data_IF_668381162158
#
_entry.id   IF_668381162158
#
_cell.length_a   1.000
_cell.length_b   1.000
_cell.length_c   1.000
_cell.angle_alpha   90.00
_cell.angle_beta   90.00
_cell.angle_gamma   90.00
#
_symmetry.space_group_name_H-M   'P 1'
#
loop_
_entity.id
_entity.type
_entity.pdbx_description
1 polymer ?
#
# COMPACT_ATOMS: atom_id res chain seq x y z
N UNK A 1 25.01 24.20 0.77
CA UNK A 1 23.98 22.93 1.17
C UNK A 1 22.58 23.30 1.30
N UNK A 2 22.16 24.39 2.30
CA UNK A 2 20.83 24.57 2.21
C UNK A 2 19.97 24.89 1.34
N UNK A 3 20.37 25.50 0.43
CA UNK A 3 19.68 25.70 -1.13
C UNK A 3 19.18 24.62 -2.06
N UNK A 4 19.74 23.52 -2.03
CA UNK A 4 19.46 22.00 -2.38
C UNK A 4 18.72 21.25 -1.49
N UNK A 5 18.62 21.27 -0.16
CA UNK A 5 17.87 20.49 0.92
C UNK A 5 16.25 21.02 0.87
N UNK A 6 16.04 22.58 0.18
CA UNK A 6 14.88 22.90 0.09
C UNK A 6 14.38 22.63 -1.25
N UNK A 7 15.26 21.76 -2.07
CA UNK A 7 14.64 21.89 -3.71
C UNK A 7 14.25 20.28 -3.06
N UNK A 8 14.96 19.63 -2.60
CA UNK A 8 14.79 17.95 -2.29
C UNK A 8 13.45 17.93 -1.34
N UNK A 9 13.32 18.68 -0.51
CA UNK A 9 11.92 18.48 0.01
C UNK A 9 10.54 19.03 -0.43
N UNK A 10 10.83 20.44 -1.13
CA UNK A 10 9.85 21.02 -2.28
C UNK A 10 9.17 19.96 -2.79
N UNK A 11 10.55 18.59 -3.82
CA UNK A 11 10.03 18.37 -4.63
C UNK A 11 9.15 16.36 -3.58
N UNK A 12 9.44 16.28 -2.47
CA UNK A 12 9.28 15.46 -1.76
C UNK A 12 7.34 16.09 -1.73
N UNK A 13 7.07 17.04 -1.34
CA UNK A 13 5.79 16.84 -1.22
C UNK A 13 4.97 17.27 -2.30
N UNK A 14 5.81 17.74 -3.73
CA UNK A 14 4.71 17.66 -4.71
C UNK A 14 4.92 16.18 -5.35
N UNK A 15 5.76 15.61 -4.83
CA UNK A 15 5.01 13.83 -5.13
C UNK A 15 3.95 13.29 -4.56
N UNK A 16 4.02 13.80 -2.69
CA UNK A 16 2.86 13.51 -1.80
C UNK A 16 1.66 14.16 -2.51
N UNK A 17 1.70 15.57 -2.99
CA UNK A 17 0.46 15.65 -3.01
C UNK A 17 0.03 15.08 -4.08
N UNK A 18 0.64 15.04 -5.32
CA UNK A 18 0.52 14.10 -6.47
C UNK A 18 -0.10 12.96 -6.50
N UNK A 19 0.27 12.21 -5.88
CA UNK A 19 -0.33 10.69 -4.70
C UNK A 19 -2.06 11.14 -3.90
N UNK A 20 -1.73 11.94 -2.96
CA UNK A 20 -3.30 12.30 -2.81
C UNK A 20 -4.35 12.73 -3.62
N UNK A 21 -3.62 13.64 -4.31
CA UNK A 21 -4.56 14.07 -5.43
C UNK A 21 -5.32 13.28 -6.49
N UNK A 22 -4.17 12.32 -7.03
CA UNK A 22 -4.56 11.21 -7.46
C UNK A 22 -5.40 10.12 -7.06
N UNK A 23 -5.06 9.57 -5.62
CA UNK A 23 -5.40 8.40 -5.15
C UNK A 23 -7.12 9.15 -4.55
N UNK A 24 -7.01 10.29 -3.99
CA UNK A 24 -8.75 10.62 -3.60
C UNK A 24 -9.52 11.20 -5.02
N UNK A 25 -8.80 11.20 -6.22
CA UNK A 25 -9.65 11.30 -7.35
C UNK A 25 -10.16 10.21 -8.19
N UNK A 26 -8.95 9.20 -8.07
CA UNK A 26 -9.51 7.64 -8.74
C UNK A 26 -10.89 7.32 -7.54
N UNK A 27 -11.16 7.55 -6.35
CA UNK A 27 -12.13 6.96 -5.41
C UNK A 27 -13.18 8.00 -5.75
N UNK A 28 -13.30 9.14 -5.99
CA UNK A 28 -14.41 10.23 -6.31
C UNK A 28 -14.45 9.90 -7.69
N UNK A 29 -14.17 9.46 -8.72
CA UNK A 29 -14.28 9.12 -9.81
C UNK A 29 -15.31 7.91 -10.09
N UNK A 30 -14.23 6.95 -9.40
CA UNK A 30 -14.92 5.95 -9.13
C UNK A 30 -16.48 5.63 -8.70
N UNK A 31 -16.61 6.55 -7.38
CA UNK A 31 -18.16 6.55 -6.97
C UNK A 31 -18.85 7.26 -8.29
N UNK A 32 -18.40 8.26 -8.68
CA UNK A 32 -19.19 9.29 -9.60
C UNK A 32 -19.71 8.27 -11.08
N UNK A 33 -18.86 7.65 -11.54
CA UNK A 33 -18.82 6.35 -12.24
C UNK A 33 -20.39 5.68 -12.07
N UNK A 34 -20.13 5.17 -11.17
CA UNK A 34 -20.41 4.16 -10.55
C UNK A 34 -22.21 3.72 -10.29
N UNK A 35 -22.08 5.49 -9.48
CA UNK A 35 -23.48 5.85 -8.77
C UNK A 35 -24.95 6.09 -9.79
N UNK A 36 -26.06 5.35 -9.23
CA UNK A 36 -26.95 5.34 -10.48
C UNK A 36 -27.65 7.55 -9.79
N UNK A 37 -26.87 8.02 -9.22
CA UNK A 37 -27.29 9.63 -9.56
C UNK A 37 -26.66 10.17 -10.19
N UNK A 38 -25.23 10.00 -10.79
CA UNK A 38 -24.36 10.48 -11.49
C UNK A 38 -24.06 9.96 -12.91
N UNK A 39 -23.06 9.40 -13.61
CA UNK A 39 -22.91 8.75 -14.61
C UNK A 39 -23.84 7.54 -14.85
N UNK A 40 -24.67 6.76 -14.00
CA UNK A 40 -25.08 5.53 -13.88
C UNK A 40 -24.43 4.29 -14.78
N UNK A 41 -23.62 3.66 -14.06
CA UNK A 41 -22.64 2.55 -15.20
C UNK A 41 -22.87 1.90 -13.97
N UNK A 42 -23.89 1.06 -13.40
CA UNK A 42 -23.71 0.22 -12.17
C UNK A 42 -22.83 -1.02 -12.83
N UNK A 43 -21.95 -1.38 -12.88
CA UNK A 43 -21.02 -2.51 -13.56
C UNK A 43 -19.36 -2.11 -12.90
N UNK A 44 -19.54 -2.17 -11.61
CA UNK A 44 -18.04 -2.37 -10.59
C UNK A 44 -17.54 -3.09 -11.48
N UNK A 45 -17.71 -4.41 -11.50
CA UNK A 45 -16.54 -5.32 -12.38
C UNK A 45 -16.01 -5.22 -13.43
N UNK A 46 -17.10 -4.42 -14.22
CA UNK A 46 -16.62 -3.94 -15.62
C UNK A 46 -15.66 -2.64 -15.67
N UNK A 47 -15.86 -1.86 -14.62
CA UNK A 47 -15.18 -0.76 -14.58
C UNK A 47 -13.09 -1.55 -13.76
N UNK A 48 -13.56 -2.32 -12.98
CA UNK A 48 -11.88 -3.08 -12.40
C UNK A 48 -11.21 -4.01 -14.08
N UNK A 49 -12.13 -4.23 -14.12
CA UNK A 49 -11.80 -5.30 -15.89
C UNK A 49 -11.15 -4.23 -16.58
N UNK A 50 -11.42 -3.19 -16.82
CA UNK A 50 -10.83 -1.67 -17.72
C UNK A 50 -9.47 -1.13 -17.13
N UNK A 51 -9.53 -1.07 -15.87
CA UNK A 51 -8.53 -0.72 -14.90
C UNK A 51 -7.19 -1.46 -15.54
N UNK A 52 -7.08 -2.86 -14.94
CA UNK A 52 -6.72 -4.00 -14.86
C UNK A 52 -6.57 -4.27 -15.73
N UNK A 53 -6.88 -4.52 -17.25
CA UNK A 53 -6.99 -4.56 -18.81
C UNK A 53 -5.71 -3.30 -19.37
N UNK A 54 -6.35 -2.08 -18.87
CA UNK A 54 -5.42 -1.22 -19.31
C UNK A 54 -3.96 -0.86 -18.81
N UNK A 55 -4.01 -1.21 -16.92
CA UNK A 55 -2.80 -0.98 -16.38
C UNK A 55 -1.78 -1.99 -17.37
N UNK A 56 -2.16 -3.41 -17.21
CA UNK A 56 -1.57 -4.62 -17.94
C UNK A 56 -1.13 -4.46 -19.16
N UNK A 57 -1.69 -4.05 -19.93
CA UNK A 57 -1.29 -3.40 -21.28
C UNK A 57 -0.08 -2.68 -21.25
N UNK A 58 -0.43 -1.03 -20.15
CA UNK A 58 0.76 -0.13 -20.30
C UNK A 58 2.03 -0.43 -19.61
N UNK A 59 1.52 -2.13 -18.71
CA UNK A 59 3.29 -2.34 -18.27
C UNK A 59 3.96 -3.50 -18.73
N UNK A 60 2.75 -3.93 -19.60
CA UNK A 60 3.64 -5.20 -20.33
C UNK A 60 4.14 -4.44 -21.85
N UNK A 61 3.36 -3.37 -21.92
CA UNK A 61 4.66 -1.57 -23.19
C UNK A 61 6.12 -1.24 -22.44
N UNK A 62 5.40 -0.95 -21.41
CA UNK A 62 7.03 -0.70 -20.56
C UNK A 62 8.03 -1.42 -20.06
N UNK A 63 7.86 -2.42 -20.10
CA UNK A 63 8.74 -3.90 -19.88
C UNK A 63 9.08 -4.50 -21.03
N UNK A 64 8.28 -4.61 -21.68
CA UNK A 64 8.99 -5.40 -23.14
C UNK A 64 9.46 -4.60 -24.28
N UNK A 65 8.91 -3.36 -24.42
CA UNK A 65 8.91 -2.58 -25.72
C UNK A 65 9.77 -1.43 -25.30
N UNK A 66 9.44 0.13 -24.10
CA UNK A 66 10.37 0.39 -23.76
C UNK A 66 11.99 0.11 -23.11
N UNK A 67 11.53 -1.26 -22.35
CA UNK A 67 12.27 -1.47 -21.43
C UNK A 67 13.24 -0.99 -20.13
N UNK A 68 12.03 -0.02 -20.02
CA UNK A 68 12.26 1.05 -18.36
C UNK A 68 12.55 0.28 -17.33
N UNK A 69 12.12 -0.78 -17.20
CA UNK A 69 12.44 -1.69 -15.90
C UNK A 69 12.93 -2.99 -16.38
N UNK A 70 13.84 -3.93 -15.92
CA UNK A 70 14.48 -5.16 -16.09
C UNK A 70 13.92 -6.02 -16.10
N UNK A 71 13.19 -7.05 -16.88
CA UNK A 71 12.20 -8.03 -16.80
C UNK A 71 12.84 -9.10 -15.41
N UNK A 72 12.20 -9.26 -14.41
CA UNK A 72 12.75 -10.12 -13.10
C UNK A 72 12.23 -11.65 -13.96
N UNK A 73 13.07 -12.63 -14.37
CA UNK A 73 12.57 -13.48 -14.15
C UNK A 73 12.12 -14.06 -13.21
N UNK A 74 11.13 -14.58 -13.63
CA UNK A 74 10.14 -15.69 -11.73
C UNK A 74 9.72 -16.96 -12.53
N UNK A 75 10.38 -18.03 -11.96
CA UNK A 75 9.86 -19.13 -12.10
C UNK A 75 8.44 -19.20 -12.14
N UNK A 76 8.05 -20.39 -12.79
CA UNK A 76 6.27 -20.66 -13.25
C UNK A 76 5.87 -21.47 -12.11
N UNK A 77 6.54 -21.90 -10.90
CA UNK A 77 5.76 -22.43 -10.25
C UNK A 77 5.87 -21.09 -8.82
N UNK A 78 6.64 -20.38 -9.00
CA UNK A 78 6.54 -19.01 -8.05
C UNK A 78 5.63 -18.45 -8.47
N UNK A 79 5.21 -17.79 -9.76
CA UNK A 79 4.41 -17.14 -10.72
C UNK A 79 3.05 -18.04 -10.15
N UNK A 80 2.44 -19.27 -10.49
CA UNK A 80 1.71 -20.06 -10.00
C UNK A 80 0.86 -19.96 -8.60
N UNK A 81 2.43 -20.34 -7.80
CA UNK A 81 1.57 -20.90 -6.19
C UNK A 81 1.76 -18.94 -5.41
N UNK A 82 2.26 -18.10 -5.68
CA UNK A 82 2.33 -16.64 -5.56
C UNK A 82 1.58 -15.64 -5.86
N UNK A 83 1.93 -15.39 -7.05
CA UNK A 83 1.67 -14.06 -7.77
C UNK A 83 0.02 -14.39 -8.33
N UNK A 84 -0.37 -15.75 -8.68
CA UNK A 84 -1.78 -15.96 -9.29
C UNK A 84 -2.85 -15.75 -7.88
N UNK A 85 -2.65 -16.05 -6.47
CA UNK A 85 -3.43 -16.35 -5.00
C UNK A 85 -3.56 -14.55 -4.81
N UNK A 86 -2.47 -13.99 -4.81
CA UNK A 86 -2.08 -12.45 -4.77
C UNK A 86 -2.96 -11.70 -5.43
N UNK A 87 -3.51 -12.35 -6.85
CA UNK A 87 -3.58 -11.62 -7.93
C UNK A 87 -5.32 -11.48 -8.08
N UNK A 88 -5.69 -12.91 -7.39
CA UNK A 88 -7.10 -13.29 -7.34
C UNK A 88 -7.76 -12.76 -5.89
N UNK A 89 -6.84 -12.17 -4.49
CA UNK A 89 -7.10 -11.69 -3.64
C UNK A 89 -7.33 -10.02 -3.93
N UNK A 90 -6.12 -9.82 -4.67
CA UNK A 90 -6.41 -8.18 -5.20
C UNK A 90 -7.16 -7.89 -6.21
N UNK A 91 -7.93 -8.56 -7.42
CA UNK A 91 -9.18 -8.40 -7.81
C UNK A 91 -10.58 -8.59 -7.04
N UNK A 92 -10.42 -9.61 -5.75
CA UNK A 92 -11.54 -9.75 -4.74
C UNK A 92 -11.56 -8.17 -4.49
N UNK A 93 -10.76 -7.68 -3.68
CA UNK A 93 -10.71 -6.44 -3.09
C UNK A 93 -10.93 -5.23 -3.96
N UNK A 94 -10.67 -5.18 -5.17
CA UNK A 94 -11.02 -4.05 -6.13
C UNK A 94 -12.48 -4.35 -6.65
N UNK A 95 -13.33 -5.94 -6.73
CA UNK A 95 -14.30 -6.07 -7.42
C UNK A 95 -15.47 -5.38 -5.92
N UNK A 96 -15.25 -6.34 -4.61
CA UNK A 96 -16.37 -5.78 -3.53
C UNK A 96 -16.33 -3.84 -2.92
N UNK A 97 -14.86 -3.87 -3.18
CA UNK A 97 -14.29 -2.47 -2.76
C UNK A 97 -15.45 -0.73 -3.80
N UNK A 98 -15.05 -1.40 -4.94
CA UNK A 98 -16.15 -0.79 -6.04
C UNK A 98 -17.73 -1.25 -6.08
N UNK A 99 -18.00 -2.22 -5.94
CA UNK A 99 -19.13 -3.06 -5.59
C UNK A 99 -20.25 -1.64 -4.38
N UNK A 100 -19.41 -1.54 -2.99
CA UNK A 100 -19.40 -1.18 -1.87
C UNK A 100 -20.00 0.77 -2.31
N UNK A 101 -19.19 1.10 -3.62
CA UNK A 101 -20.11 2.54 -3.97
C UNK A 101 -21.48 2.64 -4.34
N UNK A 102 -21.87 1.12 -4.82
CA UNK A 102 -23.54 1.89 -4.95
C UNK A 102 -24.44 1.58 -3.96
N UNK A 103 -24.11 1.35 -2.58
CA UNK A 103 -24.88 0.92 -1.78
C UNK A 103 -24.34 1.92 -0.35
N UNK A 104 -23.64 2.67 -0.49
CA UNK A 104 -23.22 3.09 1.29
C UNK A 104 -22.10 4.65 -0.03
N UNK A 105 -21.89 5.57 1.25
CA UNK A 105 -21.31 6.72 1.12
C UNK A 105 -19.74 6.58 1.00
N UNK A 106 -19.33 7.56 0.24
CA UNK A 106 -17.78 7.38 0.61
C UNK A 106 -17.13 7.74 1.97
N UNK A 107 -17.57 8.73 2.33
CA UNK A 107 -17.22 8.95 3.82
C UNK A 107 -17.49 7.76 4.75
N UNK A 108 -18.36 7.04 4.39
CA UNK A 108 -18.85 5.54 5.25
C UNK A 108 -17.67 4.46 4.67
N UNK A 109 -17.40 4.34 3.60
CA UNK A 109 -16.35 3.79 2.96
C UNK A 109 -15.03 3.65 3.72
N UNK A 110 -14.75 5.43 4.08
CA UNK A 110 -13.28 5.34 4.65
C UNK A 110 -13.55 5.14 5.50
N UNK A 111 -14.20 5.34 6.49
CA UNK A 111 -14.65 5.32 7.87
C UNK A 111 -14.00 3.46 8.11
N UNK A 112 -15.11 2.68 7.24
CA UNK A 112 -14.81 1.21 7.12
C UNK A 112 -13.22 0.68 7.74
N UNK A 113 -12.91 1.54 6.16
CA UNK A 113 -11.30 1.21 5.98
C UNK A 113 -9.95 1.47 7.58
N UNK A 114 -10.59 2.04 8.44
CA UNK A 114 -10.36 1.97 9.90
C UNK A 114 -10.11 0.62 10.49
N UNK A 115 -10.73 -0.52 9.87
CA UNK A 115 -10.54 -2.07 10.15
C UNK A 115 -9.41 -2.46 9.49
N UNK A 116 -8.81 -1.42 8.60
CA UNK A 116 -7.36 -2.25 7.67
C UNK A 116 -6.45 -3.19 8.58
N UNK A 117 -6.21 -2.07 9.76
CA UNK A 117 -5.12 -2.92 10.45
C UNK A 117 -6.01 -4.00 11.11
N UNK A 118 -7.41 -4.01 11.80
CA UNK A 118 -7.82 -5.33 12.38
C UNK A 118 -7.59 -6.46 11.67
N UNK A 119 -7.99 -5.94 10.24
CA UNK A 119 -8.27 -7.27 8.81
C UNK A 119 -6.66 -7.59 8.73
N UNK A 120 -5.41 -6.88 8.69
CA UNK A 120 -3.59 -7.16 8.16
C UNK A 120 -3.09 -8.15 9.61
N UNK A 121 -3.80 -7.39 10.32
CA UNK A 121 -3.29 -8.49 11.92
C UNK A 121 -3.88 -10.03 11.99
N UNK A 122 -5.14 -9.98 12.12
CA UNK A 122 -6.09 -11.20 11.71
C UNK A 122 -5.24 -12.13 10.56
N UNK A 123 -5.23 -11.55 9.37
CA UNK A 123 -4.82 -12.13 8.39
C UNK A 123 -3.11 -12.74 8.22
N UNK A 124 -2.40 -11.71 9.44
CA UNK A 124 -1.15 -12.20 8.99
C UNK A 124 -1.11 -13.16 10.22
N UNK A 125 -1.48 -13.15 11.51
CA UNK A 125 -1.72 -14.50 12.17
C UNK A 125 -2.41 -15.94 11.60
N UNK A 126 -3.31 -15.84 10.99
CA UNK A 126 -3.87 -16.79 10.26
C UNK A 126 -2.89 -17.49 8.85
N UNK A 127 -1.89 -16.12 8.26
CA UNK A 127 -0.90 -16.79 7.77
C UNK A 127 0.61 -17.21 8.69
N UNK A 128 0.18 -17.37 9.31
CA UNK A 128 1.38 -17.26 10.22
C UNK A 128 2.58 -16.61 10.75
N UNK A 129 2.25 -15.47 10.15
CA UNK A 129 3.86 -14.16 9.52
C UNK A 129 3.46 -13.39 10.64
N UNK A 130 2.69 -13.37 11.81
CA UNK A 130 2.92 -12.71 13.14
C UNK A 130 1.91 -13.62 14.35
N UNK A 131 2.74 -13.10 15.43
CA UNK A 131 1.99 -14.10 16.53
C UNK A 131 1.07 -12.83 17.51
N UNK A 132 0.08 -13.62 17.92
CA UNK A 132 -1.17 -13.17 18.81
C UNK A 132 -0.54 -12.44 20.09
N UNK A 133 -0.48 -11.53 19.95
CA UNK A 133 0.30 -10.57 21.16
C UNK A 133 -0.82 -9.72 21.78
N UNK A 134 -1.21 -10.08 23.24
CA UNK A 134 -2.41 -9.89 23.87
C UNK A 134 -2.96 -7.96 23.85
N UNK A 135 -1.63 -6.94 23.54
CA UNK A 135 -1.49 -5.63 23.74
C UNK A 135 -2.13 -5.29 22.33
N UNK A 136 -1.40 -5.77 21.19
CA UNK A 136 -2.38 -5.82 19.85
C UNK A 136 -3.49 -6.62 19.92
N UNK A 137 -3.99 -7.22 20.15
CA UNK A 137 -5.16 -7.65 20.28
C UNK A 137 -6.24 -6.97 21.23
N UNK A 138 -6.47 -6.31 21.88
CA UNK A 138 -6.63 -5.63 22.79
C UNK A 138 -6.77 -3.95 22.03
N UNK A 139 -5.92 -3.16 21.35
CA UNK A 139 -6.04 -2.14 20.67
C UNK A 139 -6.79 -2.64 19.07
N UNK A 140 -6.82 -3.84 18.27
CA UNK A 140 -7.76 -4.09 17.73
C UNK A 140 -9.31 -4.06 18.25
N UNK A 141 -9.51 -4.52 19.08
CA UNK A 141 -10.91 -4.33 19.21
C UNK A 141 -11.43 -3.08 20.22
N UNK A 142 -10.26 -2.07 20.19
CA UNK A 142 -10.59 -0.60 20.03
C UNK A 142 -11.11 -0.31 19.29
N UNK A 143 -10.26 0.07 18.32
CA UNK A 143 -10.53 0.20 16.61
C UNK A 143 -11.78 -0.69 16.11
N UNK A 144 -12.29 -1.83 16.62
CA UNK A 144 -13.55 -2.59 16.07
C UNK A 144 -14.66 -1.47 16.61
N UNK A 145 -14.72 -1.32 17.65
CA UNK A 145 -15.42 -0.61 18.70
C UNK A 145 -15.72 0.56 18.39
N UNK A 146 -14.85 1.18 18.00
CA UNK A 146 -15.13 2.87 16.76
C UNK A 146 -16.01 2.69 16.04
N UNK A 147 -15.17 1.92 14.61
CA UNK A 147 -16.35 2.00 13.75
C UNK A 147 -17.39 1.10 13.92
N UNK A 148 -17.75 0.31 15.08
CA UNK A 148 -19.49 -0.19 14.84
C UNK A 148 -19.98 1.06 15.51
N UNK A 149 -19.51 1.99 16.42
CA UNK A 149 -20.26 3.11 16.81
C UNK A 149 -20.36 4.09 15.99
N UNK A 150 -19.28 4.52 15.16
CA UNK A 150 -19.26 4.98 13.88
C UNK A 150 -19.99 4.39 13.11
N UNK A 151 -20.24 3.23 12.58
CA UNK A 151 -21.87 2.53 11.35
C UNK A 151 -22.97 3.10 11.94
N UNK A 152 -23.09 2.84 13.61
CA UNK A 152 -24.55 3.04 14.23
C UNK A 152 -24.84 4.53 13.54
N UNK A 153 -24.08 5.65 13.60
CA UNK A 153 -24.12 6.92 13.17
C UNK A 153 -24.73 7.17 11.76
N UNK A 154 -24.32 6.25 10.83
CA UNK A 154 -24.17 6.35 9.39
C UNK A 154 -26.37 6.38 8.75
N UNK A 155 -26.25 7.35 8.39
CA UNK A 155 -27.68 8.07 7.88
C UNK A 155 -28.37 6.72 6.99
N UNK A 156 -27.42 7.01 5.85
CA UNK A 156 -27.36 5.98 5.00
C UNK A 156 -27.19 4.29 4.92
N UNK A 157 -26.82 3.58 6.23
CA UNK A 157 -26.93 2.33 6.50
C UNK A 157 -27.05 1.74 5.46
N UNK A 158 -26.15 1.22 5.00
CA UNK A 158 -26.67 -0.71 4.09
C UNK A 158 -25.85 -1.40 4.45
N UNK A 159 -26.51 -2.62 4.84
CA UNK A 159 -26.04 -3.79 5.31
C UNK A 159 -25.04 -4.49 4.35
N UNK A 160 -25.97 -4.33 3.15
CA UNK A 160 -25.04 -5.37 2.12
C UNK A 160 -23.73 -4.55 1.43
N UNK A 161 -23.50 -3.32 1.58
CA UNK A 161 -22.60 -2.66 1.01
C UNK A 161 -21.79 -2.43 1.84
N UNK A 162 -22.29 -2.32 3.31
CA UNK A 162 -21.15 -2.68 4.58
C UNK A 162 -20.35 -4.37 4.31
N UNK A 163 -21.36 -5.07 3.68
CA UNK A 163 -20.39 -6.39 3.63
C UNK A 163 -19.85 -6.45 2.82
N UNK A 164 -19.85 -5.80 1.61
CA UNK A 164 -18.99 -5.52 0.53
C UNK A 164 -17.65 -5.48 0.99
N UNK A 165 -18.02 -3.87 1.26
CA UNK A 165 -17.00 -3.23 1.69
C UNK A 165 -15.49 -4.25 2.79
N UNK A 166 -16.65 -4.85 4.07
CA UNK A 166 -15.66 -5.26 4.88
C UNK A 166 -15.29 -6.54 3.99
N UNK A 167 -15.63 -7.28 3.18
CA UNK A 167 -15.08 -8.61 2.29
C UNK A 167 -13.48 -8.02 1.74
N UNK A 168 -14.06 -6.79 1.11
CA UNK A 168 -12.94 -5.92 0.32
C UNK A 168 -11.28 -5.37 1.05
N UNK A 169 -11.85 -5.14 2.06
CA UNK A 169 -11.05 -5.05 3.21
C UNK A 169 -10.24 -6.24 3.93
N UNK A 170 -11.21 -6.99 3.96
CA UNK A 170 -10.43 -8.56 4.45
C UNK A 170 -9.71 -8.94 3.07
N UNK A 171 -10.21 -9.21 1.68
CA UNK A 171 -9.30 -9.49 0.38
C UNK A 171 -8.21 -8.64 0.44
N UNK A 172 -8.28 -7.31 0.39
CA UNK A 172 -6.83 -6.68 0.62
C UNK A 172 -5.67 -6.52 1.62
N UNK A 173 -6.00 -7.12 2.78
CA UNK A 173 -5.56 -7.30 3.64
C UNK A 173 -4.71 -8.78 3.69
N UNK A 174 -5.38 -9.57 3.12
CA UNK A 174 -4.93 -10.68 2.52
C UNK A 174 -4.15 -11.31 1.79
N UNK A 175 -4.60 -10.22 0.70
CA UNK A 175 -2.96 -9.60 -0.71
C UNK A 175 -1.94 -9.06 -0.25
N UNK A 176 -1.89 -8.19 0.85
CA UNK A 176 -0.80 -7.02 1.35
C UNK A 176 -0.11 -8.74 2.37
N UNK A 177 -0.59 -9.65 3.13
CA UNK A 177 -0.56 -10.03 3.85
C UNK A 177 0.87 -11.40 3.01
N UNK A 178 0.29 -11.59 2.10
CA UNK A 178 1.03 -12.37 0.90
C UNK A 178 2.19 -11.56 0.37
N UNK A 179 1.54 -10.51 -0.37
CA UNK A 179 2.99 -9.99 -1.26
C UNK A 179 4.03 -9.41 0.08
N UNK A 180 3.60 -9.43 1.46
CA UNK A 180 4.79 -8.99 2.48
C UNK A 180 5.63 -10.65 2.60
N UNK A 181 4.84 -11.61 2.69
CA UNK A 181 5.37 -13.58 2.73
C UNK A 181 6.28 -13.26 1.37
N UNK A 182 5.90 -12.97 0.07
CA UNK A 182 6.36 -12.76 -1.11
C UNK A 182 7.78 -12.24 -1.14
N UNK A 183 7.85 -10.73 -0.68
CA UNK A 183 8.97 -10.29 -1.11
C UNK A 183 9.76 -10.67 0.36
N UNK A 184 9.32 -11.34 1.41
CA UNK A 184 10.53 -11.28 2.57
C UNK A 184 10.99 -12.84 2.55
N UNK A 185 10.09 -13.63 2.22
CA UNK A 185 10.79 -15.56 1.94
C UNK A 185 10.96 -15.57 0.42
N UNK A 186 10.68 -14.96 0.07
CA UNK A 186 11.43 -15.32 -1.65
C UNK A 186 12.21 -14.22 -2.00
N UNK A 187 13.22 -13.49 -1.54
CA UNK A 187 13.24 -12.07 -1.73
C UNK A 187 13.98 -11.42 -3.12
N UNK A 188 12.61 -11.53 -3.39
CA UNK A 188 11.86 -10.79 -4.24
C UNK A 188 11.83 -9.41 -4.14
N UNK A 189 12.61 -8.37 -5.18
CA UNK A 189 12.30 -7.02 -5.11
C UNK A 189 11.84 -6.62 -6.60
N UNK A 190 10.32 -7.10 -5.83
CA UNK A 190 9.35 -6.47 -7.28
C UNK A 190 9.32 -4.76 -7.03
N UNK A 191 9.78 -4.09 -8.26
CA UNK A 191 9.48 -2.76 -8.64
C UNK A 191 8.13 -2.94 -8.27
N UNK A 192 6.96 -1.62 -8.19
CA UNK A 192 5.62 -1.71 -8.31
C UNK A 192 5.14 -1.81 -10.09
N UNK A 193 6.09 -1.37 -10.88
CA UNK A 193 5.96 -1.83 -12.46
C UNK A 193 6.18 -3.19 -12.88
N UNK A 194 6.77 -3.57 -12.28
CA UNK A 194 7.04 -5.45 -12.18
C UNK A 194 6.07 -5.94 -11.33
N UNK A 195 5.36 -5.09 -10.82
CA UNK A 195 4.07 -6.00 -9.79
C UNK A 195 2.98 -5.78 -10.46
N UNK A 196 2.82 -4.83 -11.08
CA UNK A 196 1.22 -4.49 -12.01
C UNK A 196 1.72 -5.14 -13.09
N UNK A 197 2.90 -5.70 -14.03
CA UNK A 197 2.73 -6.93 -14.82
C UNK A 197 2.34 -8.13 -14.66
N UNK A 198 2.68 -8.53 -13.58
CA UNK A 198 2.37 -9.50 -13.57
C UNK A 198 1.36 -9.79 -12.77
N UNK A 199 0.66 -8.93 -11.93
CA UNK A 199 -0.66 -9.22 -10.94
C UNK A 199 -2.06 -8.63 -11.98
N UNK A 200 -2.32 -7.62 -12.80
CA UNK A 200 -2.77 -7.47 -13.47
C UNK A 200 -3.36 -8.69 -14.48
N UNK A 201 -2.74 -8.63 -15.36
CA UNK A 201 -3.49 -9.62 -16.28
C UNK A 201 -4.26 -10.92 -15.73
N UNK A 202 -3.53 -11.27 -14.49
CA UNK A 202 -4.11 -12.37 -13.71
C UNK A 202 -5.18 -11.84 -12.79
N UNK A 203 -5.15 -10.68 -12.31
CA UNK A 203 -6.65 -10.31 -12.28
C UNK A 203 -7.42 -9.65 -13.21
N UNK A 204 -7.33 -9.92 -13.96
CA UNK A 204 -8.48 -9.52 -15.29
C UNK A 204 -8.95 -10.70 -15.55
N UNK A 205 -7.90 -11.91 -15.66
CA UNK A 205 -8.75 -13.56 -15.75
C UNK A 205 -9.59 -13.87 -14.70
N UNK A 206 -9.23 -13.36 -13.11
CA UNK A 206 -10.04 -13.67 -12.05
C UNK A 206 -11.25 -13.15 -12.24
N UNK A 207 -11.32 -11.58 -12.51
CA UNK A 207 -12.47 -10.83 -12.60
C UNK A 207 -13.44 -11.49 -13.53
N UNK A 208 -13.18 -12.26 -15.14
CA UNK A 208 -13.75 -12.38 -16.04
C UNK A 208 -15.19 -13.63 -15.63
N UNK A 209 -14.45 -14.29 -14.45
CA UNK A 209 -15.50 -15.61 -14.21
C UNK A 209 -16.95 -14.56 -13.54
N UNK A 210 -16.42 -13.74 -12.42
CA UNK A 210 -17.54 -12.84 -11.88
C UNK A 210 -18.27 -12.06 -12.67
N UNK A 211 -17.41 -11.63 -13.82
CA UNK A 211 -18.00 -10.51 -14.56
C UNK A 211 -19.52 -11.15 -15.60
N UNK A 212 -19.19 -12.70 -15.69
CA UNK A 212 -19.61 -13.61 -16.64
C UNK A 212 -21.19 -13.93 -15.69
N UNK A 213 -20.91 -14.48 -14.42
CA UNK A 213 -22.25 -14.49 -13.79
C UNK A 213 -22.82 -13.59 -13.28
N UNK A 214 -22.49 -12.14 -13.41
CA UNK A 214 -22.72 -11.14 -12.62
C UNK A 214 -23.21 -9.64 -13.24
N UNK A 215 -22.85 -9.69 -14.23
CA UNK A 215 -22.48 -8.43 -14.96
C UNK A 215 -23.10 -8.02 -16.16
N UNK A 216 -22.61 -9.85 -17.00
CA UNK A 216 -23.14 -10.04 -18.50
C UNK A 216 -24.72 -10.23 -18.63
N UNK A 217 -25.68 -10.56 -17.49
CA UNK A 217 -27.26 -10.76 -17.83
C UNK A 217 -27.35 -9.08 -17.75
N UNK A 218 -27.00 -8.32 -16.67
CA UNK A 218 -27.51 -7.00 -16.97
C UNK A 218 -27.03 -6.16 -17.72
N UNK A 219 -25.80 -6.43 -18.48
CA UNK A 219 -25.64 -5.48 -19.93
C UNK A 219 -26.60 -6.03 -20.82
N UNK A 220 -26.97 -7.21 -21.14
CA UNK A 220 -27.77 -7.01 -22.58
C UNK A 220 -29.39 -7.20 -22.26
N UNK A 221 -29.77 -7.08 -20.77
CA UNK A 221 -31.04 -6.17 -20.32
C UNK A 221 -31.46 -4.69 -20.75
N UNK A 222 -30.29 -4.11 -20.52
CA UNK A 222 -29.64 -2.47 -20.06
C UNK A 222 -28.66 -1.76 -21.80
N UNK A 223 -29.85 -0.67 -21.53
CA UNK A 223 -28.61 0.13 -22.68
C UNK A 223 -28.23 1.15 -21.66
N UNK A 224 -26.79 0.56 -21.36
CA UNK A 224 -25.55 1.12 -20.67
C UNK A 224 -25.13 1.95 -22.06
N UNK A 225 -24.99 3.01 -21.41
CA UNK A 225 -24.31 4.56 -22.26
C UNK A 225 -22.66 4.72 -22.07
N UNK A 226 -21.94 3.75 -22.96
CA UNK A 226 -20.22 3.33 -23.08
C UNK A 226 -19.64 4.73 -23.41
N UNK A 227 -19.09 5.22 -22.80
CA UNK A 227 -18.13 6.72 -23.11
C UNK A 227 -16.54 6.74 -23.00
N UNK A 228 -16.31 6.29 -23.62
CA UNK A 228 -14.47 5.66 -24.15
C UNK A 228 -13.83 6.64 -23.52
N UNK A 229 -13.81 8.02 -23.69
CA UNK A 229 -13.29 8.89 -23.12
C UNK A 229 -13.14 9.18 -21.45
N UNK A 230 -14.44 8.98 -20.88
CA UNK A 230 -14.75 8.88 -19.24
C UNK A 230 -13.97 7.16 -18.65
N UNK A 231 -14.09 6.66 -19.46
CA UNK A 231 -13.58 5.03 -19.30
C UNK A 231 -11.66 4.88 -19.15
N UNK A 232 -11.51 5.64 -20.44
CA UNK A 232 -10.14 5.90 -20.92
C UNK A 232 -9.14 7.09 -19.77
N UNK A 233 -9.91 7.97 -19.12
CA UNK A 233 -9.30 8.98 -18.63
C UNK A 233 -9.34 8.35 -16.83
N UNK A 234 -10.61 7.53 -16.71
CA UNK A 234 -10.62 6.95 -15.45
C UNK A 234 -9.85 5.78 -14.95
N UNK A 235 -9.43 4.80 -16.26
CA UNK A 235 -8.25 3.89 -16.35
C UNK A 235 -6.91 4.64 -16.11
N UNK A 236 -6.62 5.30 -17.09
CA UNK A 236 -5.58 6.43 -17.01
C UNK A 236 -5.30 6.74 -15.29
N UNK A 237 -5.94 7.61 -14.90
CA UNK A 237 -6.29 7.78 -13.40
C UNK A 237 -5.80 6.81 -12.48
N UNK A 238 -6.06 5.89 -12.57
CA UNK A 238 -5.45 4.35 -11.99
C UNK A 238 -4.33 4.17 -12.18
N UNK A 239 -4.04 3.88 -13.19
CA UNK A 239 -2.44 4.06 -14.43
C UNK A 239 -1.73 5.08 -13.24
N UNK A 240 -2.23 6.48 -12.74
CA UNK A 240 -1.28 7.38 -12.57
C UNK A 240 -1.04 7.06 -11.34
N UNK A 241 -1.79 7.00 -10.53
CA UNK A 241 -2.14 6.59 -8.96
C UNK A 241 -1.12 5.62 -9.07
N UNK A 242 -0.58 4.42 -9.96
CA UNK A 242 0.10 3.14 -9.30
C UNK A 242 1.34 3.63 -9.48
N UNK A 243 1.95 4.67 -10.46
CA UNK A 243 3.51 5.54 -10.79
C UNK A 243 3.25 5.85 -9.86
N UNK A 244 2.72 6.64 -8.99
CA UNK A 244 2.58 7.88 -7.81
C UNK A 244 3.42 7.13 -6.81
N UNK A 245 2.12 5.67 -6.56
CA UNK A 245 2.81 5.18 -5.44
C UNK A 245 4.16 4.75 -5.53
N UNK A 246 4.92 4.38 -6.82
CA UNK A 246 6.28 4.02 -6.83
C UNK A 246 7.23 5.36 -6.77
N UNK A 247 6.70 6.10 -7.29
CA UNK A 247 7.69 7.20 -7.19
C UNK A 247 7.87 8.14 -5.39
N UNK A 248 6.41 7.74 -5.01
CA UNK A 248 6.40 7.71 -3.52
C UNK A 248 7.30 7.26 -2.44
N UNK A 249 6.86 5.74 -3.05
CA UNK A 249 8.00 5.38 -2.15
C UNK A 249 9.38 5.21 -2.39
N UNK A 250 9.55 4.97 -3.59
CA UNK A 250 11.27 5.15 -4.17
C UNK A 250 11.87 6.86 -3.32
N UNK A 251 11.38 7.63 -3.41
CA UNK A 251 11.77 9.23 -2.98
C UNK A 251 11.56 8.64 -0.89
N UNK A 252 10.75 8.65 -0.76
CA UNK A 252 10.47 8.96 1.16
C UNK A 252 10.41 7.47 2.09
N UNK A 253 9.98 6.57 0.83
CA UNK A 253 9.86 5.28 1.52
C UNK A 253 8.64 4.56 2.02
N UNK A 254 8.56 3.15 2.81
CA UNK A 254 7.04 2.68 3.12
C UNK A 254 6.67 3.97 4.46
N UNK A 255 6.94 4.10 5.42
CA UNK A 255 6.48 4.47 6.59
C UNK A 255 5.84 5.28 6.33
N UNK A 256 6.67 7.00 5.31
CA UNK A 256 6.41 8.03 4.58
C UNK A 256 4.45 8.22 3.93
N UNK A 257 4.75 6.75 2.87
CA UNK A 257 3.31 6.78 2.58
C UNK A 257 2.35 6.33 3.55
N UNK A 258 2.81 5.64 4.47
CA UNK A 258 1.54 5.09 5.47
C UNK A 258 0.99 6.64 6.15
N UNK A 259 1.51 7.50 6.73
CA UNK A 259 1.28 8.33 7.39
C UNK A 259 0.35 9.28 6.02
N UNK A 260 1.30 9.41 4.94
CA UNK A 260 0.43 10.37 3.83
C UNK A 260 -1.19 9.28 3.47
N UNK A 261 -1.17 8.40 3.88
CA UNK A 261 -2.84 7.64 3.68
C UNK A 261 -3.31 7.94 4.47
N UNK A 262 -2.72 8.39 6.04
CA UNK A 262 -4.11 8.38 7.03
C UNK A 262 -4.60 10.05 6.38
N UNK A 263 -4.07 10.72 6.35
CA UNK A 263 -3.80 12.39 5.82
C UNK A 263 -4.69 12.13 4.50
N UNK A 264 -4.65 11.46 3.69
CA UNK A 264 -5.41 11.70 2.49
C UNK A 264 -6.64 10.50 2.77
N UNK A 265 -6.53 10.25 3.81
CA UNK A 265 -7.84 9.28 4.33
C UNK A 265 -9.08 10.21 4.71
N UNK A 266 -8.38 11.12 5.41
CA UNK A 266 -9.31 12.13 6.06
C UNK A 266 -9.61 13.34 5.13
N UNK A 267 -8.74 14.14 4.38
CA UNK A 267 -9.14 15.22 3.00
C UNK A 267 -10.22 14.13 2.25
N UNK A 268 -9.96 12.68 2.24
CA UNK A 268 -11.37 12.31 1.20
C UNK A 268 -12.81 12.22 1.82
N UNK A 269 -12.43 11.97 3.00
CA UNK A 269 -13.77 11.86 3.77
C UNK A 269 -14.29 13.61 3.99
N UNK A 270 -13.66 14.96 4.12
CA UNK A 270 -14.27 16.08 4.01
C UNK A 270 -14.80 16.28 2.42
N UNK A 271 -13.76 16.09 1.50
CA UNK A 271 -13.84 16.16 0.18
C UNK A 271 -15.26 15.83 -0.62
N UNK A 272 -15.17 14.33 -0.11
CA UNK A 272 -16.21 13.38 0.01
C UNK A 272 -17.86 14.17 0.45
N UNK A 273 -17.78 14.63 1.21
CA UNK A 273 -18.98 15.34 2.05
C UNK A 273 -19.59 16.58 1.30
N UNK A 274 -18.74 17.16 0.92
CA UNK A 274 -18.52 18.75 -0.24
C UNK A 274 -18.82 18.23 -1.48
N UNK A 275 -18.30 17.36 -1.84
CA UNK A 275 -18.76 17.03 -3.61
C UNK A 275 -20.10 15.81 -3.62
N UNK A 276 -20.32 15.02 -2.49
CA UNK A 276 -21.61 14.28 -2.09
C UNK A 276 -22.46 14.68 -1.24
N UNK A 277 -23.45 15.68 -1.37
CA UNK A 277 -24.16 16.15 -0.66
C UNK A 277 -25.41 15.44 0.28
N UNK A 278 -25.15 14.45 -0.28
CA UNK A 278 -25.85 13.10 0.30
C UNK A 278 -25.08 12.34 1.81
N UNK A 279 -23.84 12.49 1.55
CA UNK A 279 -23.04 11.88 2.62
C UNK A 279 -23.23 12.76 3.83
N UNK A 280 -24.35 13.16 4.35
CA UNK A 280 -24.38 13.48 5.97
C UNK A 280 -23.55 12.48 7.06
N UNK A 281 -22.95 13.59 7.48
CA UNK A 281 -21.90 12.67 8.57
C UNK A 281 -22.38 13.53 9.99
N UNK A 282 -23.17 12.13 10.29
CA UNK A 282 -23.70 12.21 12.19
C UNK A 282 -22.54 12.78 13.30
N UNK A 283 -22.56 14.01 14.33
CA UNK A 283 -21.65 13.72 15.41
C UNK A 283 -21.15 12.42 15.66
N UNK A 284 -22.06 11.01 15.92
CA UNK A 284 -22.10 9.89 16.31
C UNK A 284 -20.85 9.24 15.69
N UNK A 285 -21.28 9.50 14.17
CA UNK A 285 -20.18 9.05 12.76
C UNK A 285 -18.31 9.51 13.52
N UNK A 286 -18.89 10.63 13.62
CA UNK A 286 -17.03 11.32 14.30
C UNK A 286 -16.96 11.11 14.95
N UNK A 287 -17.99 10.59 16.22
CA UNK A 287 -16.96 10.54 17.56
C UNK A 287 -16.61 8.56 17.32
N UNK A 288 -17.48 7.99 16.89
CA UNK A 288 -16.81 6.79 16.85
C UNK A 288 -15.43 6.04 15.60
N UNK A 289 -15.21 7.36 14.95
CA UNK A 289 -14.17 7.14 13.81
C UNK A 289 -12.99 7.99 14.52
N UNK A 290 -13.30 8.39 15.45
CA UNK A 290 -12.14 9.09 16.08
C UNK A 290 -11.48 8.57 17.32
N UNK A 291 -12.60 7.19 17.61
CA UNK A 291 -12.19 6.24 18.92
C UNK A 291 -11.16 5.47 17.66
N UNK A 292 -11.43 4.82 16.44
CA UNK A 292 -11.03 4.29 15.78
C UNK A 292 -9.75 4.38 15.44
N UNK A 293 -10.07 5.83 15.02
CA UNK A 293 -8.33 6.45 14.90
C UNK A 293 -7.14 6.49 15.87
N UNK A 294 -7.87 6.57 16.96
CA UNK A 294 -6.96 6.44 18.50
C UNK A 294 -6.52 5.19 18.75
N UNK A 295 -7.09 4.19 17.92
CA UNK A 295 -6.61 2.75 17.93
C UNK A 295 -5.88 2.92 16.96
N UNK A 296 -6.13 2.88 15.80
CA UNK A 296 -5.01 3.05 14.68
C UNK A 296 -3.55 3.76 15.29
N UNK A 297 -3.58 4.84 15.53
CA UNK A 297 -2.41 5.16 15.80
C UNK A 297 -1.83 5.07 16.96
N UNK A 298 -2.39 4.25 18.08
CA UNK A 298 -1.73 3.43 19.35
C UNK A 298 -0.86 1.96 18.50
N UNK A 299 -2.02 1.47 17.46
CA UNK A 299 -1.16 0.69 16.79
C UNK A 299 0.04 0.73 15.96
N UNK A 300 0.11 1.62 15.08
CA UNK A 300 1.32 2.34 14.57
C UNK A 300 2.56 2.46 15.31
N UNK A 301 2.08 3.15 16.89
CA UNK A 301 3.00 3.51 17.62
C UNK A 301 4.09 1.99 18.47
N UNK A 302 2.87 1.09 18.50
CA UNK A 302 3.24 -0.06 19.14
C UNK A 302 4.30 -0.73 18.30
N UNK A 303 3.54 -0.80 16.87
CA UNK A 303 4.38 -1.60 15.80
C UNK A 303 5.57 -0.58 15.26
N UNK A 304 5.83 0.61 15.86
CA UNK A 304 7.04 1.33 15.48
C UNK A 304 7.98 0.99 16.85
N UNK A 305 7.31 1.15 17.90
CA UNK A 305 8.17 0.78 18.96
C UNK A 305 8.68 -1.15 18.40
N UNK A 306 8.43 -1.46 18.45
CA UNK A 306 8.67 -3.15 18.27
C UNK A 306 9.72 -3.13 16.98
N UNK A 307 9.74 -2.56 16.20
CA UNK A 307 10.43 -1.96 14.95
C UNK A 307 12.25 -1.71 15.71
N UNK A 308 11.64 -0.34 16.68
CA UNK A 308 13.12 -0.01 17.12
C UNK A 308 13.69 -1.03 18.36
N UNK A 309 13.08 -1.36 19.09
CA UNK A 309 13.29 -2.64 20.06
C UNK A 309 14.05 -3.54 19.45
N UNK A 310 13.58 -4.21 18.17
CA UNK A 310 14.58 -5.55 17.58
C UNK A 310 15.76 -4.86 16.85
N UNK A 311 15.75 -3.52 16.26
CA UNK A 311 17.27 -2.85 16.19
C UNK A 311 18.45 -2.38 17.01
N UNK A 312 17.99 -3.17 18.41
CA UNK A 312 19.09 -2.70 19.46
C UNK A 312 20.47 -3.98 19.38
N UNK A 313 21.71 -3.26 18.15
CA UNK A 313 22.90 -3.90 18.61
C UNK A 313 24.10 -3.35 17.47
N UNK A 314 23.60 -2.98 16.38
CA UNK A 314 24.66 -2.48 15.04
C UNK A 314 25.09 -0.98 15.17
N UNK A 315 24.43 -0.20 15.82
CA UNK A 315 24.72 0.72 16.25
C UNK A 315 25.89 1.49 17.22
N UNK A 316 26.17 0.72 17.68
CA UNK A 316 27.19 0.67 19.39
C UNK A 316 28.47 -0.12 18.80
N UNK A 317 29.19 -0.28 17.57
CA UNK A 317 30.33 -1.06 17.33
C UNK A 317 30.93 0.25 16.63
N UNK A 318 31.01 1.42 16.06
CA UNK A 318 31.62 2.58 15.78
C UNK A 318 32.69 2.98 17.05
N UNK A 319 32.41 3.23 18.31
CA UNK A 319 32.56 3.91 19.39
C UNK A 319 33.71 3.60 20.26
N UNK A 320 33.58 1.90 20.47
CA UNK A 320 34.61 1.15 21.11
C UNK A 320 36.10 0.98 20.16
N UNK A 321 35.88 0.90 19.07
CA UNK A 321 37.26 0.49 18.41
C UNK A 321 37.44 2.39 17.95
N UNK A 322 36.86 3.11 17.83
CA UNK A 322 37.42 4.47 17.97
C UNK A 322 37.90 5.19 18.58
N UNK A 323 37.64 4.26 20.24
CA UNK A 323 38.36 5.17 21.07
C UNK A 323 39.91 4.18 21.60
N UNK A 324 39.89 2.76 20.84
CA UNK A 324 40.88 1.99 21.32
C UNK A 324 42.12 2.90 20.02
N UNK A 325 41.81 2.94 18.88
CA UNK A 325 42.45 3.73 18.07
C UNK A 325 42.79 5.30 18.47
N UNK A 326 42.67 5.62 19.31
CA UNK A 326 42.94 7.43 20.02
C UNK A 326 43.31 7.06 20.78
N UNK A 327 43.32 6.27 21.75
CA UNK A 327 44.55 6.04 23.13
C UNK A 327 45.63 5.49 22.53
N UNK A 328 45.53 4.31 21.89
CA UNK A 328 46.86 4.06 21.02
C UNK A 328 47.62 5.12 20.32
N UNK A 329 47.11 5.90 19.43
CA UNK A 329 47.98 7.51 18.99
C UNK A 329 48.21 8.66 19.98
N UNK A 330 47.98 8.47 21.36
CA UNK A 330 48.45 9.00 21.70
C UNK A 330 50.29 9.06 22.53
N UNK A 331 50.16 7.97 22.73
CA UNK A 331 51.35 7.12 23.11
C UNK A 331 52.73 7.36 22.47
N UNK A 332 52.46 7.57 21.47
CA UNK A 332 53.53 7.14 20.44
C UNK A 332 54.16 8.49 19.82
N UNK A 333 54.74 9.52 20.12
CA UNK A 333 54.96 10.32 19.78
C UNK A 333 56.39 10.06 18.90
N UNK A 334 56.83 10.55 17.44
CA UNK A 334 57.71 11.02 16.56
C UNK A 334 57.25 11.21 15.38
N UNK A 335 58.09 12.30 15.45
CA UNK A 335 58.16 12.84 13.65
C UNK A 335 59.40 12.42 12.57
N UNK A 336 59.75 12.19 11.69
CA UNK A 336 60.35 13.15 10.71
C UNK A 336 59.62 12.69 9.14
N UNK A 337 60.00 14.18 9.00
CA UNK A 337 60.02 14.93 7.77
C UNK A 337 59.96 13.45 6.65
N UNK A 338 59.44 13.75 5.18
CA UNK A 338 59.52 13.43 3.88
C UNK A 338 58.58 13.61 3.14
N UNK A 339 58.81 14.71 2.12
CA UNK A 339 58.26 14.61 0.86
C UNK A 339 57.94 13.49 -0.04
N UNK A 340 56.30 13.26 -1.17
CA UNK A 340 56.02 12.99 -2.22
C UNK A 340 54.94 13.81 -2.72
N UNK A 341 55.02 14.21 -3.77
CA UNK A 341 53.90 14.46 -4.66
C UNK A 341 53.04 13.20 -4.98
N UNK A 342 51.79 13.16 -4.85
CA UNK A 342 50.94 12.20 -5.80
C UNK A 342 49.08 12.93 -6.19
N UNK A 343 49.33 12.76 -7.69
CA UNK A 343 48.15 12.93 -8.03
C UNK A 343 46.60 12.84 -7.86
N UNK A 344 46.03 13.75 -8.47
CA UNK A 344 44.35 13.80 -8.33
C UNK A 344 44.03 11.85 -8.82
N UNK A 345 43.33 11.08 -8.32
CA UNK A 345 42.97 10.23 -9.04
C UNK A 345 41.37 9.76 -8.42
N UNK A 346 40.28 9.47 -8.81
CA UNK A 346 39.31 8.91 -8.79
C UNK A 346 39.15 8.35 -7.42
N UNK A 347 38.25 8.86 -6.54
CA UNK A 347 37.11 8.23 -5.76
C UNK A 347 36.43 7.33 -5.82
N UNK A 348 36.10 6.18 -5.82
CA UNK A 348 35.05 5.16 -6.22
C UNK A 348 33.54 5.23 -5.74
N UNK A 349 32.75 5.87 -6.39
CA UNK A 349 31.26 5.66 -6.11
C UNK A 349 30.97 4.21 -4.73
N UNK A 350 30.64 4.71 -3.07
CA UNK A 350 30.05 3.24 -2.70
C UNK A 350 28.52 3.63 -3.01
N UNK A 351 28.26 2.44 -3.30
CA UNK A 351 26.96 1.87 -3.93
C UNK A 351 26.08 1.58 -3.01
N UNK A 352 25.41 2.04 -2.85
CA UNK A 352 24.02 2.22 -1.85
C UNK A 352 23.59 0.62 -1.33
N UNK A 353 24.42 -0.06 -0.42
CA UNK A 353 23.82 -0.95 0.69
C UNK A 353 22.99 -1.39 1.47
N UNK A 354 21.64 -0.61 0.99
CA UNK A 354 20.85 -0.33 2.11
C UNK A 354 19.89 -1.39 1.62
N UNK A 355 19.96 -2.83 1.29
CA UNK A 355 18.44 -3.66 0.82
C UNK A 355 19.41 -5.14 1.23
N UNK A 356 19.96 -5.33 2.60
CA UNK A 356 20.10 -6.54 2.76
C UNK A 356 20.20 -6.57 4.27
N UNK A 357 19.48 -7.13 5.76
CA UNK A 357 19.71 -7.42 6.85
C UNK A 357 18.54 -7.48 7.26
N UNK A 358 17.70 -8.20 7.01
CA UNK A 358 15.74 -8.39 8.02
C UNK A 358 16.26 -9.56 7.39
N UNK A 359 15.83 -10.94 8.52
CA UNK A 359 15.46 -12.22 8.16
C UNK A 359 16.61 -13.03 8.39
N UNK A 360 17.39 -13.13 9.21
CA UNK A 360 18.56 -14.30 9.86
C UNK A 360 17.52 -14.53 11.71
N UNK A 361 17.03 -15.19 11.57
CA UNK A 361 16.64 -15.88 12.54
C UNK A 361 16.81 -17.93 12.54
N UNK A 362 17.83 -17.45 13.76
CA UNK A 362 18.62 -19.30 13.28
C UNK A 362 18.00 -20.75 12.63
N UNK A 363 18.56 -21.09 12.61
CA UNK A 363 17.89 -22.27 11.82
C UNK A 363 19.32 -23.08 13.45
N UNK A 364 18.75 -23.92 14.66
CA UNK A 364 19.28 -24.09 15.51
C UNK A 364 19.01 -25.74 15.21
N UNK A 365 20.15 -26.41 14.38
CA UNK A 365 20.88 -27.95 14.87
C UNK A 365 20.74 -28.31 16.24
N UNK A 366 20.27 -29.36 16.53
CA UNK A 366 20.64 -30.33 17.49
C UNK A 366 20.39 -31.56 16.95
N UNK A 367 21.47 -32.55 16.81
CA UNK A 367 21.71 -33.78 16.63
C UNK A 367 22.72 -34.53 17.65
N UNK A 368 22.55 -35.34 18.02
CA UNK A 368 23.33 -36.59 19.12
C UNK A 368 23.50 -36.11 20.57
N UNK A 369 22.87 -36.60 21.45
CA UNK A 369 23.30 -38.11 21.56
C UNK A 369 21.77 -39.36 21.91
#
# INVERSE_FOLDING_TARGET
>A
MAKMINKTLVLTYIYLLIYVLLSSGVILYNKWVLSPKYFNFPLPITLTMIHMGFSGFVAFLLIRVFKVVSPVKMTFEIYVTCVVPISAFFASSLWFGNTAYLHISVAFIQMLKALMPVATFIMAIVCGTDNARCDVFMNMLLVSVGVVISSYGEINFNIIGTVYQVMGIFAEALRLVLTQVLLQKKGLTLNPVTSLYYIAPCSFVFLSLPWYVLEKPNIEVSQIQFNFWIFFSNALCALALNFSIFLVIGRTGAVTMRVAGVLKDWILIALSTVIFPESTITGLNIIGYAIALCGVVMYNYIKIKDVKATQPITDSLPDRITKDWKEKRSSDGESPRGGVELNDEEAPLITSSRLSHIGRTQLGSHTAV
#
